data_IF_518890051267
#
_entry.id   IF_518890051267
#
_cell.length_a   1.000
_cell.length_b   1.000
_cell.length_c   1.000
_cell.angle_alpha   90.00
_cell.angle_beta   90.00
_cell.angle_gamma   90.00
#
_symmetry.space_group_name_H-M   'P 1'
#
loop_
_entity.id
_entity.type
_entity.pdbx_description
1 polymer ?
#
# COMPACT_ATOMS: atom_id res chain seq x y z
N UNK A 1 13.36 -2.30 -7.71
CA UNK A 1 14.86 -2.21 -7.40
C UNK A 1 15.29 -1.48 -6.41
N UNK A 2 16.91 -1.44 -5.81
CA UNK A 2 17.68 -0.67 -5.00
C UNK A 2 17.54 0.73 -5.56
N UNK A 3 16.67 1.92 -4.92
CA UNK A 3 17.00 3.15 -5.73
C UNK A 3 16.17 3.33 -6.49
N UNK A 4 14.96 3.05 -6.69
CA UNK A 4 13.77 3.13 -7.74
C UNK A 4 12.27 3.32 -6.10
N UNK A 5 11.85 4.20 -6.51
CA UNK A 5 10.58 4.38 -5.81
C UNK A 5 9.24 3.46 -6.01
N UNK A 6 9.25 3.60 -7.17
CA UNK A 6 8.05 2.96 -7.90
C UNK A 6 8.69 2.47 -9.22
N UNK A 7 8.27 1.16 -9.04
CA UNK A 7 8.15 0.24 -10.82
C UNK A 7 6.90 -0.17 -11.35
N UNK A 8 6.46 0.20 -12.52
CA UNK A 8 4.91 0.32 -13.37
C UNK A 8 5.50 -0.65 -15.02
N UNK A 9 6.83 -0.86 -15.31
CA UNK A 9 6.86 -1.38 -16.57
C UNK A 9 6.69 -1.13 -17.83
N UNK A 10 5.80 -0.08 -17.66
CA UNK A 10 4.94 0.87 -18.50
C UNK A 10 4.83 2.30 -18.57
N UNK A 11 4.59 3.21 -19.66
CA UNK A 11 4.45 4.59 -18.85
C UNK A 11 2.75 4.70 -18.87
N UNK A 12 2.13 3.78 -18.55
CA UNK A 12 0.49 4.21 -18.53
C UNK A 12 0.12 4.31 -17.35
N UNK A 13 1.43 4.40 -16.15
CA UNK A 13 1.00 4.53 -15.06
C UNK A 13 0.88 6.03 -13.86
N UNK A 14 0.04 6.19 -13.38
CA UNK A 14 -0.79 7.92 -13.55
C UNK A 14 0.08 8.68 -12.06
N UNK A 15 0.71 7.39 -11.70
CA UNK A 15 1.59 7.83 -10.17
C UNK A 15 3.23 7.39 -10.04
N UNK A 16 3.40 6.42 -11.04
CA UNK A 16 5.35 6.02 -11.18
C UNK A 16 5.97 6.57 -12.54
N UNK A 17 6.54 7.20 -12.62
CA UNK A 17 7.66 7.64 -13.98
C UNK A 17 8.22 6.59 -14.44
N UNK A 18 7.75 6.36 -15.26
CA UNK A 18 8.41 4.75 -16.03
C UNK A 18 9.99 4.94 -16.09
N UNK A 19 10.57 6.24 -16.81
CA UNK A 19 11.61 6.01 -17.47
C UNK A 19 12.83 6.50 -16.10
N UNK A 20 12.35 6.71 -15.15
CA UNK A 20 13.37 6.95 -13.51
C UNK A 20 13.08 6.13 -12.66
N UNK A 21 11.94 5.23 -12.86
CA UNK A 21 11.47 4.32 -11.69
C UNK A 21 11.22 5.44 -10.95
N UNK A 22 10.41 6.48 -10.76
CA UNK A 22 10.34 7.62 -9.60
C UNK A 22 9.30 8.05 -9.70
N UNK A 23 8.52 8.73 -8.89
CA UNK A 23 7.18 8.82 -8.17
C UNK A 23 6.67 10.11 -9.17
N UNK A 24 5.97 10.66 -9.78
CA UNK A 24 5.31 11.55 -10.09
C UNK A 24 4.65 12.52 -8.89
N UNK A 25 5.48 14.04 -9.87
CA UNK A 25 5.24 15.08 -8.56
C UNK A 25 4.16 15.05 -8.29
N UNK A 26 4.12 15.25 -6.58
CA UNK A 26 2.89 15.01 -6.03
C UNK A 26 2.15 13.45 -5.63
N UNK A 27 2.36 12.38 -6.15
CA UNK A 27 2.51 11.10 -5.90
C UNK A 27 2.94 11.07 -4.94
N UNK A 28 2.25 10.18 -3.63
CA UNK A 28 2.92 9.86 -2.33
C UNK A 28 3.32 8.33 -2.31
N UNK A 29 2.32 7.45 -3.71
CA UNK A 29 2.08 5.95 -3.34
C UNK A 29 2.17 6.07 -4.91
N UNK A 30 2.56 4.55 -5.14
CA UNK A 30 2.23 4.51 -6.81
C UNK A 30 1.49 2.77 -6.89
N UNK A 31 1.55 2.19 -5.75
CA UNK A 31 1.29 0.47 -5.37
C UNK A 31 0.90 0.78 -3.74
N UNK A 32 0.21 -1.02 -3.87
CA UNK A 32 -0.56 -1.45 -2.70
C UNK A 32 -1.59 -1.20 -2.20
N UNK A 33 -2.38 -1.60 -1.77
CA UNK A 33 -3.96 -1.10 -0.80
C UNK A 33 -4.29 -0.46 -0.67
N UNK A 34 -3.36 0.60 0.76
CA UNK A 34 -3.67 1.81 0.56
C UNK A 34 -3.33 2.96 -0.04
N UNK A 35 -3.35 2.51 -0.92
CA UNK A 35 -2.97 3.57 -2.54
C UNK A 35 -4.29 4.04 -3.38
N UNK A 36 -4.27 5.17 -3.36
CA UNK A 36 -5.73 5.66 -4.22
C UNK A 36 -5.21 6.99 -4.66
N UNK A 37 -5.50 6.97 -6.08
CA UNK A 37 -5.42 8.27 -6.73
C UNK A 37 -3.90 8.99 -6.40
N UNK A 38 -2.58 8.21 -5.91
CA UNK A 38 -1.66 8.13 -5.86
C UNK A 38 -1.44 8.83 -4.38
N UNK A 39 -1.94 8.61 -3.62
CA UNK A 39 -2.09 9.46 -2.26
C UNK A 39 -2.55 7.78 -1.27
N UNK A 40 -2.02 8.67 -0.19
CA UNK A 40 -2.25 7.30 0.91
C UNK A 40 -3.82 7.40 1.55
N UNK A 41 -4.17 6.61 1.47
CA UNK A 41 -5.58 6.54 2.37
C UNK A 41 -5.82 6.53 3.86
N UNK A 42 -6.56 7.33 3.87
CA UNK A 42 -6.23 7.65 5.87
C UNK A 42 -6.10 6.80 6.85
N UNK A 43 -5.49 6.77 7.64
CA UNK A 43 -5.57 5.70 8.72
C UNK A 43 -6.69 5.19 9.01
N UNK A 44 -6.80 3.79 9.80
CA UNK A 44 -8.03 3.55 10.16
C UNK A 44 -8.54 3.09 8.79
N UNK A 45 -8.68 3.21 7.39
CA UNK A 45 -9.34 2.62 6.71
C UNK A 45 -8.44 1.04 6.31
N UNK A 46 -9.51 0.18 6.27
CA UNK A 46 -9.35 -1.32 5.66
C UNK A 46 -8.39 -1.58 4.49
N UNK A 47 -7.47 -1.69 4.23
CA UNK A 47 -6.73 -2.59 3.50
C UNK A 47 -7.07 -4.11 2.96
N UNK A 48 -6.84 -4.88 4.23
CA UNK A 48 -7.22 -6.27 4.15
C UNK A 48 -8.31 -6.63 4.87
N UNK A 49 -9.45 -7.21 4.05
CA UNK A 49 -10.52 -7.82 4.95
C UNK A 49 -10.37 -9.26 5.98
N UNK A 50 -10.32 -9.36 7.20
CA UNK A 50 -10.67 -10.74 7.66
C UNK A 50 -10.77 -11.41 6.86
N UNK A 51 -10.18 -13.07 6.89
CA UNK A 51 -11.13 -14.38 5.95
C UNK A 51 -12.19 -14.99 7.01
N UNK A 52 -11.39 -15.01 8.49
CA UNK A 52 -12.13 -15.66 9.61
C UNK A 52 -11.75 -14.99 10.63
N UNK A 53 -12.05 -15.94 11.66
CA UNK A 53 -12.19 -15.27 13.24
C UNK A 53 -10.66 -15.17 13.71
N UNK A 54 -9.72 -16.28 13.61
CA UNK A 54 -8.71 -15.97 13.29
C UNK A 54 -7.53 -14.72 12.25
N UNK A 55 -8.35 -14.51 10.92
CA UNK A 55 -7.14 -13.53 10.56
C UNK A 55 -7.81 -12.32 10.80
N UNK A 56 -7.07 -11.56 11.77
CA UNK A 56 -7.68 -10.07 11.67
C UNK A 56 -7.49 -9.18 10.47
N UNK A 57 -7.98 -8.15 10.26
CA UNK A 57 -7.96 -7.01 9.40
C UNK A 57 -7.20 -6.06 9.52
N UNK A 58 -6.56 -5.82 8.61
CA UNK A 58 -5.47 -4.59 8.13
C UNK A 58 -5.55 -3.38 7.55
N UNK A 59 -5.01 -2.44 8.26
CA UNK A 59 -5.31 -1.11 8.46
C UNK A 59 -4.22 -0.35 7.82
N UNK A 60 -4.64 0.89 6.93
CA UNK A 60 -3.83 1.74 6.61
C UNK A 60 -3.50 2.55 7.68
N UNK A 61 -2.14 3.28 7.55
CA UNK A 61 -1.63 4.06 8.96
C UNK A 61 -2.07 5.55 8.74
N UNK A 62 -1.98 5.63 6.92
CA UNK A 62 -2.35 7.04 6.37
C UNK A 62 -0.87 7.59 5.90
N UNK A 63 0.00 6.61 5.82
CA UNK A 63 1.65 7.44 4.96
C UNK A 63 2.11 6.26 4.69
N UNK A 64 2.13 4.84 4.73
CA UNK A 64 2.69 4.06 3.99
C UNK A 64 1.38 3.06 3.14
N UNK A 65 2.13 2.13 2.38
CA UNK A 65 1.38 1.47 1.19
C UNK A 65 0.26 0.02 1.59
N UNK A 66 0.80 -0.15 3.05
CA UNK A 66 -0.20 -0.91 3.91
C UNK A 66 0.43 -1.52 4.64
N UNK A 67 0.09 -1.27 6.57
CA UNK A 67 1.37 -2.10 7.28
C UNK A 67 0.61 -3.75 7.24
N UNK A 68 1.49 -4.44 6.81
CA UNK A 68 1.34 -5.63 7.60
C UNK A 68 1.56 -5.93 8.87
N UNK A 69 0.71 -5.34 9.76
CA UNK A 69 0.48 -5.52 11.15
C UNK A 69 0.03 -7.04 11.31
N UNK A 70 1.49 -7.92 11.37
CA UNK A 70 1.61 -9.03 11.88
C UNK A 70 0.68 -8.66 13.28
N UNK A 71 -0.19 -9.25 13.56
CA UNK A 71 -1.53 -9.01 14.83
C UNK A 71 -1.06 -10.20 15.07
N UNK A 72 -0.96 -10.31 16.41
CA UNK A 72 -1.21 -11.70 17.11
C UNK A 72 -2.32 -12.49 16.69
N UNK A 73 -2.39 -13.60 16.52
CA UNK A 73 -3.06 -14.45 16.34
C UNK A 73 -3.81 -14.27 17.14
N UNK A 74 -5.40 -14.45 17.44
CA UNK A 74 -5.90 -14.57 18.79
C UNK A 74 -5.79 -15.84 19.18
N UNK A 75 -6.03 -15.82 20.51
CA UNK A 75 -5.71 -17.26 21.37
C UNK A 75 -6.80 -18.27 21.28
N UNK A 76 -6.51 -19.20 20.91
CA UNK A 76 -7.46 -20.05 20.14
C UNK A 76 -7.80 -20.89 19.03
N UNK A 77 -7.12 -19.44 18.08
CA UNK A 77 -5.84 -19.49 16.73
C UNK A 77 -4.81 -19.71 16.85
#
# INVERSE_FOLDING_TARGET
>A
DVGEDCDCGSEKDPCCEYQMCKLKSGAQCAYGECCYNCQYLPGGTVCRSGKDECDLPEFCNGFSSCFQVHSPTPPGC
#
